data_IF_256342755316
#
_entry.id   IF_256342755316
#
_cell.length_a   1.000
_cell.length_b   1.000
_cell.length_c   1.000
_cell.angle_alpha   90.00
_cell.angle_beta   90.00
_cell.angle_gamma   90.00
#
_symmetry.space_group_name_H-M   'P 1'
#
loop_
_entity.id
_entity.type
_entity.pdbx_description
1 polymer ?
#
# COMPACT_ATOMS: atom_id res chain seq x y z
N UNK A 1 -45.43 -40.92 -7.14
CA UNK A 1 -45.05 -39.27 -6.88
C UNK A 1 -44.63 -38.96 -8.19
N UNK A 2 -45.24 -37.15 -8.79
CA UNK A 2 -45.90 -36.92 -10.15
C UNK A 2 -44.55 -37.17 -10.85
N UNK A 3 -44.94 -36.98 -12.34
CA UNK A 3 -44.08 -37.36 -14.00
C UNK A 3 -43.18 -35.71 -14.26
N UNK A 4 -42.42 -35.85 -14.93
CA UNK A 4 -42.11 -34.48 -16.06
C UNK A 4 -43.04 -34.84 -17.85
N UNK A 5 -43.80 -33.81 -18.09
CA UNK A 5 -44.13 -33.26 -19.25
C UNK A 5 -44.30 -31.73 -19.54
N UNK A 6 -42.90 -31.68 -20.59
CA UNK A 6 -43.13 -31.33 -22.24
C UNK A 6 -43.33 -29.91 -22.02
N UNK A 7 -43.12 -29.46 -23.79
CA UNK A 7 -43.17 -28.10 -24.16
C UNK A 7 -41.64 -27.36 -24.90
N UNK A 8 -41.24 -27.81 -26.07
CA UNK A 8 -41.58 -27.51 -27.24
C UNK A 8 -41.90 -26.23 -28.22
N UNK A 9 -40.64 -25.56 -28.54
CA UNK A 9 -40.66 -24.94 -29.89
C UNK A 9 -41.59 -23.44 -30.27
N UNK A 10 -41.14 -22.57 -30.80
CA UNK A 10 -41.32 -21.74 -31.91
C UNK A 10 -40.17 -21.07 -32.41
N UNK A 11 -40.19 -20.85 -34.27
CA UNK A 11 -38.78 -20.13 -34.96
C UNK A 11 -40.01 -19.26 -35.71
N UNK A 12 -39.36 -17.91 -35.50
CA UNK A 12 -39.76 -17.16 -36.93
C UNK A 12 -38.60 -16.65 -37.27
N UNK A 13 -37.48 -16.15 -38.38
CA UNK A 13 -37.76 -16.05 -39.48
C UNK A 13 -38.67 -15.48 -40.15
N UNK A 14 -36.91 -14.46 -40.47
CA UNK A 14 -37.12 -13.58 -42.03
C UNK A 14 -37.18 -12.34 -42.37
N UNK A 15 -36.98 -11.98 -43.34
CA UNK A 15 -36.92 -10.91 -44.33
C UNK A 15 -37.28 -9.61 -44.03
N UNK A 16 -36.92 -8.28 -44.60
CA UNK A 16 -36.07 -7.18 -45.78
C UNK A 16 -36.17 -6.38 -46.12
N UNK A 17 -35.52 -5.59 -46.52
CA UNK A 17 -36.03 -4.41 -47.60
C UNK A 17 -35.47 -3.03 -47.04
N UNK A 18 -33.98 -2.93 -47.26
CA UNK A 18 -33.28 -1.91 -47.55
C UNK A 18 -34.55 -1.06 -49.31
N UNK A 19 -34.66 -0.17 -49.47
CA UNK A 19 -35.08 0.64 -50.27
C UNK A 19 -34.51 2.11 -50.19
N UNK A 20 -34.12 2.83 -51.32
CA UNK A 20 -33.47 3.86 -51.45
C UNK A 20 -34.74 4.82 -51.45
N UNK A 21 -34.79 6.39 -51.36
CA UNK A 21 -35.20 7.75 -51.11
C UNK A 21 -33.72 8.65 -51.82
N UNK A 22 -33.63 9.17 -53.06
CA UNK A 22 -32.68 9.78 -53.49
C UNK A 22 -33.26 11.31 -52.90
N UNK A 23 -31.79 12.36 -52.94
CA UNK A 23 -32.38 13.80 -52.90
C UNK A 23 -32.49 15.27 -51.80
N UNK A 24 -31.81 15.03 -50.74
CA UNK A 24 -31.50 16.69 -51.41
C UNK A 24 -30.23 17.07 -50.33
N UNK A 25 -29.16 17.95 -50.97
CA UNK A 25 -27.91 18.75 -50.10
C UNK A 25 -28.56 20.15 -49.47
N UNK A 26 -28.40 19.50 -48.33
CA UNK A 26 -28.38 20.94 -47.08
C UNK A 26 -27.37 20.90 -46.49
N UNK A 27 -26.22 21.98 -46.58
CA UNK A 27 -25.02 22.23 -45.61
C UNK A 27 -25.89 22.71 -44.33
N UNK A 28 -25.41 21.60 -43.29
CA UNK A 28 -25.43 22.49 -41.77
C UNK A 28 -23.90 22.04 -40.92
N UNK A 29 -23.29 22.61 -40.79
CA UNK A 29 -22.32 22.53 -40.13
C UNK A 29 -22.54 21.56 -38.66
N UNK A 30 -22.16 20.63 -38.33
CA UNK A 30 -22.17 20.13 -37.01
C UNK A 30 -20.98 20.30 -36.01
N UNK A 31 -21.30 20.78 -34.65
CA UNK A 31 -20.15 21.05 -34.09
C UNK A 31 -19.60 19.44 -33.43
N UNK A 32 -18.06 19.91 -33.75
CA UNK A 32 -17.30 18.52 -32.90
C UNK A 32 -17.61 18.14 -31.44
N UNK A 33 -18.25 17.51 -31.16
CA UNK A 33 -18.74 16.98 -29.98
C UNK A 33 -17.75 15.37 -30.25
N UNK A 34 -16.73 15.49 -29.36
CA UNK A 34 -15.62 14.82 -28.80
C UNK A 34 -15.71 14.81 -27.61
N UNK A 35 -16.82 14.27 -27.15
CA UNK A 35 -16.78 13.50 -25.92
C UNK A 35 -15.63 12.53 -25.49
N UNK A 36 -14.13 13.32 -24.57
CA UNK A 36 -13.39 12.74 -24.51
C UNK A 36 -13.88 12.56 -22.59
N UNK A 37 -14.75 11.71 -22.63
CA UNK A 37 -14.88 11.07 -21.18
C UNK A 37 -13.43 10.24 -21.19
N UNK A 38 -12.46 11.15 -20.23
CA UNK A 38 -11.80 10.58 -19.52
C UNK A 38 -12.25 10.16 -18.15
N UNK A 39 -12.66 8.88 -18.26
CA UNK A 39 -12.20 8.41 -17.01
C UNK A 39 -11.56 8.63 -16.22
N UNK A 40 -11.31 9.66 -15.44
CA UNK A 40 -10.73 10.57 -13.99
C UNK A 40 -10.58 9.11 -13.21
N UNK A 41 -10.03 7.68 -13.35
CA UNK A 41 -9.77 7.21 -12.50
C UNK A 41 -9.02 7.51 -11.34
N UNK A 42 -9.33 8.01 -9.69
CA UNK A 42 -8.74 8.10 -8.69
C UNK A 42 -7.84 7.33 -8.46
N UNK A 43 -6.59 7.82 -8.50
CA UNK A 43 -5.21 7.51 -8.49
C UNK A 43 -5.47 7.69 -7.00
N UNK A 44 -5.50 6.63 -6.36
CA UNK A 44 -5.56 6.31 -4.59
C UNK A 44 -3.83 6.59 -4.66
N UNK A 45 -2.76 7.22 -4.34
CA UNK A 45 -2.05 7.30 -3.42
C UNK A 45 -1.96 6.70 -2.36
N UNK A 46 -0.86 6.15 -2.25
CA UNK A 46 -0.47 5.06 -1.08
C UNK A 46 -0.17 5.48 -0.11
N UNK A 47 -0.63 5.91 1.46
CA UNK A 47 -0.56 6.58 2.20
C UNK A 47 0.94 5.69 3.36
N UNK A 48 1.84 6.47 3.61
CA UNK A 48 2.93 6.11 4.30
C UNK A 48 3.18 7.05 5.34
N UNK A 49 2.65 6.50 6.90
CA UNK A 49 3.00 7.19 7.88
C UNK A 49 4.71 6.75 7.96
N UNK A 50 5.30 7.72 8.64
CA UNK A 50 6.65 7.99 8.96
C UNK A 50 6.44 8.37 10.49
N UNK A 51 7.98 8.04 11.55
CA UNK A 51 8.14 8.40 12.46
C UNK A 51 9.69 8.16 12.49
N UNK A 52 10.32 9.32 13.72
CA UNK A 52 11.88 9.07 14.18
C UNK A 52 12.18 9.49 15.15
N UNK A 53 12.71 9.01 16.13
CA UNK A 53 13.61 9.91 17.37
C UNK A 53 14.56 10.66 16.72
N UNK A 54 14.94 11.45 17.68
CA UNK A 54 16.10 12.02 17.60
C UNK A 54 17.19 11.83 16.19
N UNK A 55 17.18 10.69 16.95
CA UNK A 55 19.23 9.89 15.99
C UNK A 55 18.28 9.54 14.39
N UNK A 56 17.00 9.36 14.44
CA UNK A 56 16.37 9.29 13.35
C UNK A 56 16.10 10.25 12.05
N UNK A 57 15.78 11.56 13.17
CA UNK A 57 15.07 13.02 12.27
C UNK A 57 15.47 13.06 11.03
N UNK A 58 17.02 13.57 11.02
CA UNK A 58 17.09 13.94 9.75
C UNK A 58 17.17 13.09 8.50
N UNK A 59 17.38 11.45 9.04
CA UNK A 59 17.03 10.68 7.75
C UNK A 59 15.68 10.60 7.27
N UNK A 60 14.45 10.57 8.10
CA UNK A 60 13.04 10.81 8.04
C UNK A 60 12.84 12.10 7.27
N UNK A 61 13.22 13.46 7.95
CA UNK A 61 12.73 14.63 6.64
C UNK A 61 13.44 14.20 5.37
N UNK A 62 14.97 13.38 4.86
CA UNK A 62 15.48 13.21 3.84
C UNK A 62 14.26 12.62 2.58
N UNK A 63 13.46 11.15 3.88
CA UNK A 63 13.26 10.27 2.84
C UNK A 63 11.57 11.08 2.60
N UNK A 64 10.70 11.53 3.57
CA UNK A 64 9.61 12.17 3.50
C UNK A 64 9.56 12.81 2.48
N UNK A 65 10.66 13.56 1.70
CA UNK A 65 10.55 14.67 0.85
C UNK A 65 11.09 13.96 -0.45
N UNK A 66 11.43 12.65 0.08
CA UNK A 66 11.57 11.66 -1.72
C UNK A 66 10.55 10.74 -1.97
N UNK A 67 9.13 10.72 -0.86
CA UNK A 67 8.53 9.42 -0.65
C UNK A 67 7.33 10.67 -1.51
N UNK A 68 7.04 11.45 -1.16
CA UNK A 68 6.61 12.58 -1.90
C UNK A 68 6.41 13.01 -3.21
N UNK A 69 7.73 13.03 -3.76
CA UNK A 69 8.38 13.22 -4.75
C UNK A 69 8.09 11.52 -5.61
N UNK A 70 8.16 10.79 -5.10
CA UNK A 70 7.45 9.39 -5.97
C UNK A 70 5.79 9.80 -5.52
N UNK A 71 5.07 10.35 -5.59
CA UNK A 71 3.89 10.44 -5.57
C UNK A 71 3.05 9.74 -4.54
N UNK A 72 3.99 9.46 -3.45
CA UNK A 72 2.98 8.57 -1.71
C UNK A 72 2.59 9.67 -1.26
N UNK A 73 1.17 9.64 -0.97
CA UNK A 73 0.81 10.70 0.97
C UNK A 73 1.47 10.28 2.03
N UNK A 74 2.20 11.15 2.42
CA UNK A 74 3.43 11.23 3.49
C UNK A 74 2.71 11.38 4.60
N UNK A 75 2.19 11.13 5.61
CA UNK A 75 2.02 11.27 7.26
C UNK A 75 3.21 11.50 8.26
N UNK A 76 3.59 12.41 8.40
CA UNK A 76 4.25 12.56 9.61
C UNK A 76 4.13 12.26 10.96
N UNK A 77 4.16 11.25 11.52
CA UNK A 77 3.88 11.22 13.01
C UNK A 77 4.82 11.15 14.59
N UNK A 78 5.90 12.50 14.01
CA UNK A 78 6.59 13.12 14.89
C UNK A 78 8.01 12.63 14.83
N UNK A 79 9.23 13.38 15.33
CA UNK A 79 8.82 15.13 15.85
C UNK A 79 8.74 15.82 14.44
N UNK A 80 8.07 16.90 14.63
CA UNK A 80 8.43 17.94 13.51
C UNK A 80 9.47 18.89 13.71
N UNK A 81 10.36 18.33 14.47
CA UNK A 81 11.71 19.48 15.21
C UNK A 81 12.58 18.18 15.65
N UNK A 82 13.42 18.27 15.31
CA UNK A 82 14.96 17.88 16.26
C UNK A 82 14.51 18.07 17.88
N UNK A 83 14.56 17.16 18.49
CA UNK A 83 14.00 17.70 19.80
C UNK A 83 15.01 15.98 20.80
N UNK A 84 16.22 16.17 20.99
CA UNK A 84 17.54 15.42 22.06
C UNK A 84 17.18 14.46 22.83
N UNK A 85 16.11 14.89 23.63
CA UNK A 85 15.48 13.70 24.53
C UNK A 85 14.63 13.19 24.14
N UNK A 86 14.11 12.65 23.33
CA UNK A 86 12.81 12.59 23.04
C UNK A 86 13.32 10.62 22.83
N UNK A 87 11.59 10.38 22.78
CA UNK A 87 11.60 8.61 23.20
C UNK A 87 11.35 7.79 21.63
N UNK A 88 12.14 7.01 21.37
CA UNK A 88 11.75 6.55 20.29
C UNK A 88 10.75 5.41 20.69
N UNK A 89 9.78 5.25 21.55
CA UNK A 89 8.70 4.07 21.66
C UNK A 89 7.76 5.21 21.40
N UNK A 90 7.56 6.60 21.33
CA UNK A 90 6.22 7.11 21.45
C UNK A 90 5.88 7.16 19.77
N UNK A 91 7.19 7.62 18.85
CA UNK A 91 7.00 7.15 17.46
C UNK A 91 6.58 5.96 16.57
N UNK A 92 7.42 4.84 17.36
CA UNK A 92 7.32 3.68 16.55
C UNK A 92 6.03 3.13 17.08
N UNK A 93 5.67 3.43 18.00
CA UNK A 93 4.11 2.86 18.83
C UNK A 93 2.42 4.04 17.77
N UNK A 94 3.15 5.21 17.71
CA UNK A 94 2.52 5.64 16.93
C UNK A 94 2.09 5.50 15.48
N UNK A 95 3.35 5.61 14.91
CA UNK A 95 3.14 4.86 13.14
C UNK A 95 2.33 3.31 13.11
N UNK A 96 2.80 2.36 14.18
CA UNK A 96 2.47 1.02 14.07
C UNK A 96 0.64 1.51 14.47
N UNK A 97 0.06 1.99 15.38
CA UNK A 97 -1.56 2.04 15.26
C UNK A 97 -1.85 2.59 14.13
N UNK A 98 -1.41 3.40 13.50
CA UNK A 98 -1.96 3.91 12.34
C UNK A 98 -1.98 3.08 11.17
N UNK A 99 -0.61 2.38 11.15
CA UNK A 99 -0.62 1.24 10.12
C UNK A 99 -1.40 0.11 9.95
N UNK A 100 -1.84 -0.44 11.11
CA UNK A 100 -2.89 -1.55 11.58
C UNK A 100 -4.20 -1.37 11.37
N UNK A 101 -4.42 0.15 11.53
CA UNK A 101 -6.06 0.79 11.46
C UNK A 101 -6.00 1.23 9.96
N UNK A 102 -5.49 1.69 9.38
CA UNK A 102 -5.51 2.29 7.69
C UNK A 102 -5.09 1.16 6.93
N UNK A 103 -6.12 0.18 6.88
CA UNK A 103 -5.48 -1.55 5.59
C UNK A 103 -5.10 0.08 4.16
N UNK A 104 -4.03 -0.31 3.73
CA UNK A 104 -3.15 -0.56 2.31
C UNK A 104 -2.49 0.62 2.39
N UNK A 105 -1.92 1.18 3.88
CA UNK A 105 -1.06 1.90 4.46
C UNK A 105 0.29 1.35 4.33
N UNK A 106 1.25 2.20 4.84
CA UNK A 106 2.84 1.45 5.11
C UNK A 106 3.60 2.36 6.24
N UNK A 107 3.96 1.89 6.82
CA UNK A 107 4.98 2.15 8.11
C UNK A 107 6.55 2.54 7.65
N UNK A 108 6.86 3.46 8.58
CA UNK A 108 8.60 3.63 7.66
C UNK A 108 9.11 4.00 9.19
N UNK A 109 9.49 3.98 10.04
CA UNK A 109 10.01 4.09 11.31
C UNK A 109 11.75 4.23 11.32
N UNK A 110 12.04 4.81 12.12
CA UNK A 110 13.67 5.12 12.09
C UNK A 110 14.20 6.09 13.61
N UNK A 111 15.20 5.40 14.17
CA UNK A 111 15.91 5.26 15.39
C UNK A 111 17.48 5.13 15.53
N UNK A 112 17.86 5.33 16.36
CA UNK A 112 19.97 5.53 15.74
C UNK A 112 19.88 3.90 15.07
N UNK A 113 19.77 2.41 16.03
CA UNK A 113 20.28 1.42 15.15
C UNK A 113 19.07 0.78 14.76
N UNK A 114 17.52 1.09 14.46
CA UNK A 114 16.25 0.30 14.07
C UNK A 114 15.61 -0.52 15.58
N UNK A 115 16.70 -0.83 16.28
CA UNK A 115 16.29 -2.08 16.70
C UNK A 115 14.76 -1.77 18.09
N UNK A 116 15.31 -0.81 18.61
CA UNK A 116 14.62 -0.52 19.94
C UNK A 116 13.01 -0.09 19.30
N UNK A 117 12.94 1.13 18.12
CA UNK A 117 11.77 1.05 18.17
C UNK A 117 10.78 0.12 16.60
N UNK A 118 11.84 -0.96 16.07
CA UNK A 118 11.28 -2.09 15.91
C UNK A 118 10.74 -3.11 16.60
N UNK A 119 11.30 -2.92 18.00
CA UNK A 119 10.68 -3.51 19.03
C UNK A 119 9.81 -3.15 19.74
N UNK A 120 9.10 -1.89 19.81
CA UNK A 120 7.77 -1.28 19.95
C UNK A 120 7.04 -1.47 18.74
N UNK A 121 7.07 -1.20 17.64
CA UNK A 121 5.98 -1.09 16.50
C UNK A 121 5.14 -2.56 16.85
N UNK A 122 6.41 -3.83 16.86
CA UNK A 122 5.78 -5.25 17.06
C UNK A 122 5.02 -5.41 18.04
N UNK A 123 4.99 -4.35 19.11
CA UNK A 123 3.81 -4.98 20.22
C UNK A 123 2.55 -4.03 19.93
N UNK A 124 2.25 -3.73 18.76
CA UNK A 124 0.90 -3.86 18.14
C UNK A 124 0.33 -4.75 17.20
N UNK A 125 -0.83 -5.29 18.11
CA UNK A 125 -1.14 -6.44 17.07
C UNK A 125 -1.40 -6.41 15.88
N UNK A 126 -0.80 -6.78 14.80
CA UNK A 126 -1.62 -6.90 13.56
C UNK A 126 -0.24 -6.14 12.82
N UNK A 127 0.53 -5.35 13.32
CA UNK A 127 1.82 -5.05 13.20
C UNK A 127 2.61 -6.06 12.78
N UNK A 128 3.58 -5.70 11.45
CA UNK A 128 4.56 -6.20 11.33
C UNK A 128 5.60 -5.60 10.58
N UNK A 129 6.90 -5.24 11.65
CA UNK A 129 7.90 -4.64 11.58
C UNK A 129 9.15 -5.27 11.51
N UNK A 130 10.23 -4.64 9.94
CA UNK A 130 11.19 -5.47 10.18
C UNK A 130 12.42 -4.43 9.86
N UNK A 131 13.26 -4.58 10.30
CA UNK A 131 14.51 -3.87 10.15
C UNK A 131 15.34 -4.13 8.44
N UNK A 132 14.93 -3.00 8.09
CA UNK A 132 15.90 -3.12 6.19
C UNK A 132 17.28 -2.18 6.45
N UNK A 133 18.31 -3.06 6.88
CA UNK A 133 19.66 -2.62 6.93
C UNK A 133 19.74 -2.55 5.76
N UNK A 134 19.27 -3.21 4.39
CA UNK A 134 20.07 -3.39 3.17
C UNK A 134 18.60 -3.80 2.07
N UNK A 135 19.14 -3.68 0.65
CA UNK A 135 17.54 -4.12 -0.19
C UNK A 135 16.73 -5.34 -0.09
N UNK A 136 17.89 -6.18 0.39
CA UNK A 136 17.74 -8.07 -0.33
C UNK A 136 16.95 -8.14 1.22
N UNK A 137 17.42 -7.44 2.14
CA UNK A 137 16.72 -7.99 3.67
C UNK A 137 15.15 -7.12 3.57
N UNK A 138 14.87 -5.59 3.06
CA UNK A 138 14.00 -5.24 3.03
C UNK A 138 12.89 -5.77 1.97
N UNK A 139 13.61 -6.23 0.83
CA UNK A 139 12.43 -7.26 -0.28
C UNK A 139 12.09 -8.45 0.52
N UNK A 140 12.93 -9.56 1.02
CA UNK A 140 12.46 -10.40 1.93
C UNK A 140 11.52 -10.25 2.58
N UNK A 141 11.69 -9.04 3.66
CA UNK A 141 10.93 -9.01 4.37
C UNK A 141 9.35 -8.54 3.87
N UNK A 142 9.61 -8.39 2.47
CA UNK A 142 7.79 -7.86 2.02
C UNK A 142 7.64 -9.17 1.66
N UNK A 143 8.51 -9.70 0.93
CA UNK A 143 8.27 -11.26 0.00
C UNK A 143 7.66 -12.39 0.97
N UNK A 144 8.15 -12.50 2.14
CA UNK A 144 8.19 -13.58 3.11
C UNK A 144 7.10 -13.33 4.44
N UNK A 145 7.60 -12.39 4.97
CA UNK A 145 6.53 -11.89 6.24
C UNK A 145 5.56 -10.93 5.83
N UNK A 146 5.44 -10.26 4.64
CA UNK A 146 4.29 -9.48 4.54
C UNK A 146 4.65 -8.24 5.55
N UNK A 147 5.56 -7.59 5.77
CA UNK A 147 6.29 -6.85 6.58
C UNK A 147 5.66 -5.49 6.48
N UNK A 148 4.53 -4.44 7.51
CA UNK A 148 3.66 -3.60 6.71
C UNK A 148 4.58 -2.33 7.75
N UNK A 149 5.41 -2.41 8.39
CA UNK A 149 6.51 -1.29 8.79
C UNK A 149 7.48 -1.65 8.74
N UNK A 150 8.47 -1.08 8.08
CA UNK A 150 10.05 -1.27 8.35
C UNK A 150 11.16 0.18 9.00
N UNK A 151 11.44 -0.97 9.57
CA UNK A 151 12.65 -0.01 10.41
C UNK A 151 14.17 0.53 9.89
N UNK A 152 14.43 1.37 9.87
CA UNK A 152 15.84 1.79 9.51
C UNK A 152 16.88 2.30 10.72
N UNK A 153 18.17 2.11 10.52
CA UNK A 153 19.34 2.59 11.27
C UNK A 153 19.84 3.89 10.77
N UNK A 154 18.97 4.92 11.96
CA UNK A 154 19.58 6.80 11.46
C UNK A 154 21.17 6.56 11.57
N UNK A 155 21.49 6.17 12.13
CA UNK A 155 22.99 6.56 12.60
C UNK A 155 24.24 5.56 11.55
N UNK A 156 23.25 4.64 10.76
CA UNK A 156 24.30 3.60 10.42
C UNK A 156 24.03 3.70 8.91
N UNK A 157 22.84 4.44 8.37
CA UNK A 157 22.30 4.54 7.21
C UNK A 157 22.36 5.77 6.14
N UNK A 158 23.04 6.40 5.48
CA UNK A 158 23.00 7.70 4.42
C UNK A 158 21.70 7.95 3.90
N UNK A 159 20.85 8.91 3.56
CA UNK A 159 19.52 8.96 2.70
C UNK A 159 19.45 8.47 1.27
N UNK A 160 20.76 8.42 0.70
CA UNK A 160 20.84 7.81 -0.36
C UNK A 160 20.52 6.11 -0.11
N UNK A 161 21.31 5.38 0.35
CA UNK A 161 21.11 4.16 0.70
C UNK A 161 19.69 3.62 1.34
N UNK A 162 19.13 4.77 2.22
CA UNK A 162 17.97 4.37 3.11
C UNK A 162 16.55 4.35 1.66
N UNK A 163 17.07 5.58 1.16
CA UNK A 163 16.20 5.83 -0.49
C UNK A 163 16.12 4.17 -1.03
N UNK A 164 16.86 3.92 -1.26
CA UNK A 164 17.07 3.10 -2.37
C UNK A 164 16.90 1.31 -1.57
N UNK A 165 16.62 1.77 -0.29
CA UNK A 165 15.97 0.01 0.56
C UNK A 165 14.52 0.21 0.88
N UNK A 166 14.14 1.97 1.20
CA UNK A 166 12.76 1.77 1.19
C UNK A 166 12.00 1.90 0.00
N UNK A 167 12.58 2.15 -1.31
CA UNK A 167 12.66 1.96 -2.52
C UNK A 167 11.40 0.06 -3.25
N UNK A 168 12.85 -0.11 -2.84
CA UNK A 168 13.01 -1.73 -2.55
C UNK A 168 11.70 -2.52 -2.04
N UNK A 169 11.71 -1.74 -0.57
CA UNK A 169 10.46 -2.58 0.15
C UNK A 169 9.30 -2.40 0.09
N UNK A 170 8.91 -1.04 -0.74
CA UNK A 170 7.50 -0.05 -1.15
C UNK A 170 7.14 -1.01 -2.50
N UNK A 171 7.97 -0.99 -3.25
CA UNK A 171 8.09 -2.12 -4.91
C UNK A 171 8.22 -3.32 -4.86
N UNK A 172 8.15 -3.88 -3.81
CA UNK A 172 8.19 -5.29 -3.39
C UNK A 172 6.54 -5.92 -2.89
N UNK A 173 5.93 -6.61 -3.64
CA UNK A 173 4.88 -7.52 -3.27
C UNK A 173 5.26 -8.62 -2.41
N UNK A 174 4.00 -8.80 -1.48
CA UNK A 174 3.94 -10.36 -1.12
C UNK A 174 4.06 -11.63 -1.86
N UNK A 175 4.50 -12.07 -1.66
CA UNK A 175 4.73 -13.65 -2.21
C UNK A 175 3.70 -14.22 -2.73
N UNK A 176 3.27 -14.40 -1.83
CA UNK A 176 1.52 -15.35 -1.47
C UNK A 176 2.08 -16.66 -1.15
N UNK A 177 3.28 -17.42 -1.31
CA UNK A 177 3.39 -18.68 -1.32
C UNK A 177 3.35 -19.27 0.09
N UNK A 178 2.54 -20.86 -0.12
CA UNK A 178 1.73 -21.19 0.74
C UNK A 178 2.66 -21.28 2.30
N UNK A 179 4.21 -21.62 2.27
CA UNK A 179 4.84 -21.62 2.99
C UNK A 179 4.90 -20.39 4.26
N UNK A 180 4.86 -19.21 3.33
CA UNK A 180 4.92 -17.60 4.15
C UNK A 180 3.79 -17.40 4.82
N UNK A 181 2.20 -17.62 4.08
CA UNK A 181 0.91 -17.85 4.10
C UNK A 181 0.70 -18.37 5.87
N UNK A 182 1.43 -19.75 5.59
CA UNK A 182 0.90 -20.55 6.79
C UNK A 182 1.69 -20.06 7.68
N UNK A 183 3.22 -19.64 7.85
CA UNK A 183 3.92 -18.55 8.72
C UNK A 183 2.94 -17.58 9.57
N UNK A 184 2.46 -16.70 8.81
CA UNK A 184 1.79 -15.73 9.24
C UNK A 184 0.53 -15.59 10.08
N UNK A 185 -0.11 -16.80 9.98
CA UNK A 185 -1.33 -17.89 10.11
C UNK A 185 -0.77 -17.66 12.06
N UNK A 186 0.58 -18.36 11.84
CA UNK A 186 1.39 -18.60 13.24
C UNK A 186 1.69 -17.38 14.07
N UNK A 187 1.93 -16.60 13.50
CA UNK A 187 2.03 -15.04 14.10
C UNK A 187 1.05 -14.28 14.45
N UNK A 188 -0.18 -14.54 13.70
CA UNK A 188 -1.17 -14.53 14.37
C UNK A 188 -1.74 -15.01 15.11
N UNK A 189 -1.65 -16.27 15.07
CA UNK A 189 -2.27 -16.80 16.44
C UNK A 189 -1.39 -16.54 17.89
N UNK A 190 0.28 -16.67 17.47
CA UNK A 190 0.76 -16.01 18.96
C UNK A 190 0.31 -14.52 19.45
N UNK A 191 -0.49 -13.34 18.12
CA UNK A 191 -0.76 -12.44 18.51
C UNK A 191 -1.50 -12.68 19.60
N UNK A 192 -2.63 -13.49 18.55
CA UNK A 192 -4.12 -13.62 19.71
C UNK A 192 -3.73 -14.32 21.03
N UNK A 193 -3.36 -14.93 20.77
CA UNK A 193 -3.03 -15.60 22.48
C UNK A 193 -2.40 -14.83 23.58
N UNK A 194 -1.51 -13.89 23.20
CA UNK A 194 -0.75 -13.36 24.01
C UNK A 194 -1.36 -11.35 24.24
N UNK A 195 -2.16 -11.30 23.21
CA UNK A 195 -2.76 -9.86 23.23
C UNK A 195 -4.23 -10.10 23.23
N UNK A 196 -5.00 -11.07 23.29
CA UNK A 196 -6.11 -11.73 23.91
C UNK A 196 -6.64 -11.62 25.37
N UNK A 197 -6.83 -10.64 26.06
CA UNK A 197 -8.21 -10.73 27.31
C UNK A 197 -9.50 -11.20 26.61
#
# INVERSE_FOLDING_TARGET
MKMPRFFQEASVSSSCLAKSIRTEAYKKTPVLSSRLCYDVETMTTQTIYVGADHAGWELKEALEDRLKQDGYTVVDMGNQNLVEDDDYPDFGYAVAKRVVTDTGSRGIVICGNAQGICIVANKVKGARAATGFNKDVAQTSRTDDNANILCLPGRHMDAKKAAEVVEAWLTTDFSGADRHVRRLKKVEQIENDEFGI
#
